data_IF_922523508787
#
_entry.id   IF_922523508787
#
_cell.length_a   1.000
_cell.length_b   1.000
_cell.length_c   1.000
_cell.angle_alpha   90.00
_cell.angle_beta   90.00
_cell.angle_gamma   90.00
#
_symmetry.space_group_name_H-M   'P 1'
#
loop_
_entity.id
_entity.type
_entity.pdbx_description
1 polymer ?
#
# COMPACT_ATOMS: atom_id res chain seq x y z
N UNK A 1 -0.93 31.41 2.46
CA UNK A 1 -0.48 30.35 1.39
C UNK A 1 -1.78 30.05 0.80
N UNK A 2 -1.83 29.89 -0.51
CA UNK A 2 -2.81 30.04 -1.59
C UNK A 2 -3.20 28.05 -1.02
N UNK A 3 -4.47 27.93 -1.04
CA UNK A 3 -5.00 26.62 -0.65
C UNK A 3 -3.97 25.65 -2.14
N UNK A 4 -3.76 25.68 -3.37
CA UNK A 4 -3.21 25.35 -4.58
C UNK A 4 -1.94 25.08 -4.50
N UNK A 5 -1.05 25.57 -3.74
CA UNK A 5 -0.02 25.65 -2.88
C UNK A 5 0.42 25.02 -1.97
N UNK A 6 -0.83 24.70 -0.93
CA UNK A 6 -0.76 23.73 -0.14
C UNK A 6 -1.67 22.24 -0.31
N UNK A 7 -2.09 22.37 -1.56
CA UNK A 7 -1.84 20.89 -2.00
C UNK A 7 -0.91 20.53 -2.89
N UNK A 8 -0.42 21.33 -3.66
CA UNK A 8 0.64 20.63 -4.06
C UNK A 8 1.98 20.52 -3.36
N UNK A 9 2.16 21.00 -1.93
CA UNK A 9 3.23 20.85 -1.44
C UNK A 9 2.85 19.05 -0.22
N UNK A 10 1.47 18.89 0.02
CA UNK A 10 0.91 17.78 0.16
C UNK A 10 1.16 16.99 -0.11
N UNK A 11 1.19 16.58 -1.97
CA UNK A 11 1.76 15.88 -3.10
C UNK A 11 3.31 15.39 -2.88
N UNK A 12 3.85 16.50 -2.93
CA UNK A 12 5.25 16.58 -2.90
C UNK A 12 6.18 15.68 -1.64
N UNK A 13 5.65 16.14 -1.01
CA UNK A 13 6.10 15.71 0.80
C UNK A 13 5.56 14.56 1.34
N UNK A 14 4.68 14.83 1.65
CA UNK A 14 3.67 13.88 2.66
C UNK A 14 3.19 12.66 1.52
N UNK A 15 2.65 12.91 0.66
CA UNK A 15 2.22 11.78 -0.16
C UNK A 15 3.51 10.70 -0.54
N UNK A 16 4.39 11.45 -1.07
CA UNK A 16 5.64 10.71 -1.26
C UNK A 16 6.29 9.63 -0.22
N UNK A 17 5.93 10.28 0.93
CA UNK A 17 6.39 9.50 2.38
C UNK A 17 5.36 8.15 2.40
N UNK A 18 4.23 8.48 2.23
CA UNK A 18 3.29 7.51 2.37
C UNK A 18 3.19 6.45 1.60
N UNK A 19 3.29 7.07 0.19
CA UNK A 19 3.41 5.57 -0.95
C UNK A 19 4.69 4.46 -0.55
N UNK A 20 6.39 5.36 -0.64
CA UNK A 20 7.20 4.44 0.07
C UNK A 20 6.54 3.35 1.25
N UNK A 21 6.33 4.05 2.02
CA UNK A 21 6.14 3.66 3.36
C UNK A 21 4.95 2.17 3.19
N UNK A 22 4.09 2.40 2.33
CA UNK A 22 2.99 1.33 1.54
C UNK A 22 3.37 0.35 0.73
N UNK A 23 4.29 0.22 0.50
CA UNK A 23 5.28 -0.98 -0.41
C UNK A 23 5.35 -1.86 0.30
N UNK A 24 5.72 -2.02 1.80
CA UNK A 24 6.20 -3.21 2.66
C UNK A 24 5.31 -3.57 3.31
N UNK A 25 3.98 -2.60 3.54
CA UNK A 25 3.30 -2.57 4.98
C UNK A 25 2.12 -3.03 4.18
N UNK A 26 1.44 -4.28 4.92
CA UNK A 26 -0.19 -4.22 4.87
C UNK A 26 -0.99 -3.41 5.98
N UNK A 27 -2.12 -2.58 5.64
CA UNK A 27 -2.65 -1.50 6.40
C UNK A 27 -4.04 -2.14 6.48
N UNK A 28 -4.40 -2.72 7.68
CA UNK A 28 -6.07 -2.72 7.72
C UNK A 28 -7.10 -1.42 6.88
N UNK A 29 -8.23 -1.70 6.88
CA UNK A 29 -9.06 -0.89 6.27
C UNK A 29 -9.16 0.10 7.35
N UNK A 30 -9.65 -0.62 8.56
CA UNK A 30 -9.71 0.48 9.86
C UNK A 30 -8.36 1.29 10.15
N UNK A 31 -7.57 1.30 9.97
CA UNK A 31 -6.05 1.99 10.24
C UNK A 31 -5.85 3.05 8.74
N UNK A 32 -6.28 2.50 7.59
CA UNK A 32 -6.73 3.21 6.60
C UNK A 32 -7.78 4.65 6.75
N UNK A 33 -8.80 3.98 6.48
CA UNK A 33 -10.06 5.05 7.20
C UNK A 33 -9.45 6.16 8.32
N UNK A 34 -8.63 5.67 9.45
CA UNK A 34 -8.06 6.37 10.59
C UNK A 34 -7.14 7.61 9.31
N UNK A 35 -6.15 7.21 8.84
CA UNK A 35 -5.29 7.54 8.17
C UNK A 35 -6.08 8.86 7.35
N UNK A 36 -6.97 7.97 6.69
CA UNK A 36 -8.06 9.56 5.59
C UNK A 36 -8.57 10.40 6.12
N UNK A 37 -8.74 10.55 7.51
CA UNK A 37 -9.39 11.28 8.55
C UNK A 37 -8.27 12.38 8.91
N UNK A 38 -7.15 11.65 9.01
CA UNK A 38 -6.10 12.51 9.55
C UNK A 38 -5.79 13.46 8.49
N UNK A 39 -5.66 13.01 7.30
CA UNK A 39 -5.11 13.93 6.19
C UNK A 39 -6.02 14.53 5.70
N UNK A 40 -7.45 14.45 5.49
CA UNK A 40 -8.49 15.32 5.80
C UNK A 40 -8.79 16.50 6.63
N UNK A 41 -8.49 16.27 8.06
CA UNK A 41 -8.11 17.04 8.92
C UNK A 41 -7.14 18.37 9.00
N UNK A 42 -5.66 17.73 8.31
CA UNK A 42 -4.41 18.54 8.12
C UNK A 42 -4.89 19.44 7.24
N UNK A 43 -5.32 18.95 6.04
CA UNK A 43 -5.59 19.74 4.77
C UNK A 43 -6.60 21.21 5.39
N UNK A 44 -7.88 20.65 5.56
CA UNK A 44 -8.79 21.39 6.38
C UNK A 44 -8.20 22.67 7.01
N UNK A 45 -7.02 21.99 8.28
CA UNK A 45 -6.90 23.27 9.18
C UNK A 45 -5.61 24.50 8.28
N UNK A 46 -4.86 23.32 7.59
CA UNK A 46 -4.06 24.35 6.47
C UNK A 46 -4.71 25.52 5.86
N UNK A 47 -5.71 25.05 4.95
CA UNK A 47 -6.50 25.60 4.19
C UNK A 47 -7.60 26.71 5.08
N UNK A 48 -7.66 26.69 6.12
CA UNK A 48 -8.64 27.63 6.78
C UNK A 48 -9.94 26.98 6.72
N UNK A 49 -10.22 25.72 6.64
CA UNK A 49 -11.76 25.59 6.48
C UNK A 49 -12.30 24.83 7.71
N UNK A 50 -13.52 25.08 7.72
CA UNK A 50 -14.06 24.19 9.23
C UNK A 50 -13.88 22.79 9.18
N UNK A 51 -13.84 22.13 10.38
CA UNK A 51 -13.55 20.70 10.36
C UNK A 51 -14.87 19.66 9.62
N UNK A 52 -15.67 19.92 10.10
CA UNK A 52 -17.21 19.13 9.41
C UNK A 52 -17.51 19.60 7.62
N UNK A 53 -16.38 20.57 7.41
CA UNK A 53 -16.92 20.51 5.56
C UNK A 53 -16.69 19.45 4.73
N UNK A 54 -17.49 19.14 3.80
CA UNK A 54 -17.37 18.06 2.68
C UNK A 54 -16.42 18.25 2.48
N UNK A 55 -14.99 17.09 2.36
CA UNK A 55 -13.94 17.01 1.80
C UNK A 55 -13.92 16.40 0.17
N UNK A 56 -14.78 16.13 -0.30
CA UNK A 56 -15.24 15.59 -1.75
C UNK A 56 -14.91 16.94 -2.75
N UNK A 57 -15.43 18.10 -2.63
CA UNK A 57 -15.04 18.81 -3.26
C UNK A 57 -13.76 19.94 -2.81
N UNK A 58 -13.49 19.79 -2.02
CA UNK A 58 -11.67 20.51 -1.27
C UNK A 58 -10.73 19.25 -2.08
N UNK A 59 -11.10 17.94 -1.87
CA UNK A 59 -9.99 17.11 -2.62
C UNK A 59 -9.90 17.57 -4.35
N UNK A 60 -11.30 17.61 -4.91
CA UNK A 60 -11.12 17.95 -5.92
C UNK A 60 -10.77 19.28 -6.96
N UNK A 61 -10.98 20.15 -5.81
CA UNK A 61 -10.23 21.51 -6.09
C UNK A 61 -8.54 21.89 -6.16
N UNK A 62 -8.39 20.33 -4.76
CA UNK A 62 -6.81 20.09 -4.68
C UNK A 62 -6.35 19.18 -5.28
N UNK A 63 -6.92 18.72 -6.22
CA UNK A 63 -6.76 17.66 -6.80
C UNK A 63 -5.78 16.35 -6.05
N UNK A 64 -6.16 16.32 -4.63
CA UNK A 64 -6.08 15.30 -3.75
C UNK A 64 -6.59 14.28 -3.63
N UNK A 65 -5.56 13.24 -3.98
CA UNK A 65 -6.25 12.04 -3.59
C UNK A 65 -6.18 11.40 -2.26
N UNK A 66 -7.29 10.32 -1.68
CA UNK A 66 -7.10 9.91 -0.13
C UNK A 66 -6.05 8.78 -0.17
N UNK A 67 -5.48 9.23 1.21
CA UNK A 67 -4.68 7.77 1.34
C UNK A 67 -5.06 6.59 1.06
N UNK A 68 -6.73 6.21 1.30
CA UNK A 68 -7.01 4.92 0.59
C UNK A 68 -7.06 4.90 -1.03
N UNK A 69 -7.05 5.62 -1.61
CA UNK A 69 -7.08 5.43 -2.83
C UNK A 69 -5.46 5.51 -3.56
N UNK A 70 -4.48 6.41 -3.05
CA UNK A 70 -3.22 6.06 -2.69
C UNK A 70 -2.71 4.48 -2.73
N UNK A 71 -3.01 3.95 -1.76
CA UNK A 71 -2.95 2.88 -0.96
C UNK A 71 -3.32 1.55 -2.16
N UNK A 72 -4.48 1.53 -2.68
CA UNK A 72 -5.38 0.86 -3.87
C UNK A 72 -4.48 0.58 -4.76
N UNK A 73 -4.43 1.91 -5.25
CA UNK A 73 -3.38 2.03 -6.65
C UNK A 73 -1.74 1.29 -6.52
N UNK A 74 -1.31 1.81 -5.46
CA UNK A 74 0.02 1.32 -5.00
C UNK A 74 -0.05 -0.50 -5.24
N UNK A 75 -0.86 -0.73 -4.15
CA UNK A 75 -1.26 -2.31 -4.26
C UNK A 75 -1.36 -3.33 -5.83
N UNK A 76 -2.14 -2.28 -6.56
CA UNK A 76 -2.50 -2.86 -7.86
C UNK A 76 -1.41 -2.63 -8.95
N UNK A 77 -0.55 -1.89 -8.62
CA UNK A 77 0.31 -1.66 -9.20
C UNK A 77 1.86 -2.67 -8.53
N UNK A 78 1.94 -2.50 -7.18
CA UNK A 78 3.28 -4.30 -7.02
C UNK A 78 2.48 -5.59 -7.54
N UNK A 79 1.40 -5.63 -7.46
CA UNK A 79 0.84 -7.08 -7.92
C UNK A 79 1.15 -6.89 -9.48
N UNK A 80 0.86 -6.12 -10.49
CA UNK A 80 1.06 -6.12 -11.73
C UNK A 80 2.87 -6.23 -12.05
N UNK A 81 3.78 -5.85 -11.15
CA UNK A 81 4.63 -5.72 -11.28
C UNK A 81 5.69 -7.16 -10.85
N UNK A 82 5.03 -7.68 -9.49
CA UNK A 82 5.15 -9.50 -9.00
C UNK A 82 4.63 -10.02 -10.60
N UNK A 83 3.09 -9.88 -11.26
CA UNK A 83 2.77 -10.80 -12.28
C UNK A 83 3.62 -10.58 -13.64
N UNK A 84 4.35 -9.20 -13.65
CA UNK A 84 5.26 -9.41 -14.94
C UNK A 84 6.50 -9.80 -15.09
N UNK A 85 6.95 -10.12 -13.71
CA UNK A 85 8.08 -11.15 -13.68
C UNK A 85 7.66 -12.63 -13.23
N UNK A 86 8.22 -12.78 -15.00
CA UNK A 86 8.01 -15.23 -14.84
C UNK A 86 7.97 -15.61 -13.79
N UNK A 87 9.17 -15.21 -13.23
CA UNK A 87 9.84 -15.97 -11.96
C UNK A 87 8.33 -15.95 -10.62
N UNK A 88 8.40 -14.75 -10.41
CA UNK A 88 7.49 -14.45 -9.11
C UNK A 88 6.00 -14.69 -9.48
N UNK A 89 5.42 -14.73 -10.70
CA UNK A 89 4.07 -15.50 -11.38
C UNK A 89 4.12 -16.54 -10.82
N UNK A 90 5.58 -17.28 -10.84
CA UNK A 90 5.51 -19.00 -10.81
C UNK A 90 5.24 -19.51 -9.23
N UNK A 91 6.47 -18.46 -9.10
CA UNK A 91 6.56 -18.33 -7.05
C UNK A 91 5.25 -18.53 -6.07
N UNK A 92 3.69 -17.23 -7.15
CA UNK A 92 2.79 -17.08 -6.42
C UNK A 92 2.28 -18.04 -6.86
N UNK A 93 1.82 -18.48 -7.78
CA UNK A 93 1.11 -19.61 -8.65
C UNK A 93 1.06 -20.39 -7.38
N UNK A 94 2.33 -21.11 -7.75
CA UNK A 94 2.35 -22.33 -6.53
C UNK A 94 2.30 -22.37 -4.77
N UNK A 95 2.46 -20.89 -4.32
CA UNK A 95 2.66 -20.48 -2.72
C UNK A 95 0.73 -20.62 -2.52
N UNK A 96 0.39 -20.87 -3.91
CA UNK A 96 -1.78 -20.05 -3.95
C UNK A 96 -1.63 -21.72 -3.76
N UNK A 97 -2.14 -22.36 -4.93
CA UNK A 97 -1.95 -23.66 -4.60
C UNK A 97 -1.58 -24.45 -3.09
N UNK A 98 -0.56 -24.47 -2.95
CA UNK A 98 0.02 -25.20 -1.27
C UNK A 98 -0.77 -24.62 -0.18
N UNK A 99 -0.70 -22.97 -0.57
CA UNK A 99 -1.53 -22.38 0.93
C UNK A 99 -2.69 -23.47 0.95
N UNK A 100 -3.60 -23.35 0.21
CA UNK A 100 -5.10 -24.38 1.28
C UNK A 100 -4.61 -26.04 1.35
N UNK A 101 -3.40 -26.54 0.93
CA UNK A 101 -2.65 -27.95 1.57
C UNK A 101 -2.25 -27.81 2.74
N UNK A 102 -1.46 -26.88 3.41
CA UNK A 102 -0.74 -27.07 4.48
C UNK A 102 -1.47 -26.89 6.02
N UNK A 103 -1.26 -27.86 6.39
CA UNK A 103 -2.24 -28.58 7.99
C UNK A 103 -1.30 -26.45 8.61
N UNK A 104 -1.94 -26.11 9.81
CA UNK A 104 -1.94 -24.94 10.34
C UNK A 104 -0.73 -25.73 11.55
N UNK A 105 -0.51 -26.83 11.58
CA UNK A 105 0.45 -27.35 12.68
C UNK A 105 1.75 -27.43 12.31
N UNK A 106 2.29 -27.07 10.49
CA UNK A 106 3.57 -26.83 10.75
C UNK A 106 3.81 -25.12 9.50
N UNK A 107 3.69 -24.66 9.89
CA UNK A 107 3.67 -23.11 9.55
C UNK A 107 4.82 -22.18 10.27
N UNK A 108 5.61 -23.01 9.93
CA UNK A 108 7.14 -22.10 10.33
C UNK A 108 7.29 -21.69 8.92
N UNK A 109 7.10 -20.01 8.96
CA UNK A 109 7.24 -19.36 7.31
C UNK A 109 9.15 -19.99 6.77
N UNK A 110 10.03 -20.41 7.85
CA UNK A 110 11.32 -20.79 6.96
C UNK A 110 11.15 -21.82 6.37
N UNK A 111 10.38 -22.98 7.06
CA UNK A 111 10.52 -23.99 6.14
C UNK A 111 9.70 -24.50 4.83
N UNK A 112 8.88 -23.38 4.91
CA UNK A 112 7.88 -23.00 3.54
C UNK A 112 8.88 -22.83 2.29
N UNK A 113 9.91 -21.66 2.82
CA UNK A 113 10.51 -20.54 2.04
C UNK A 113 11.63 -22.09 1.58
N UNK A 114 11.97 -22.95 2.26
CA UNK A 114 13.41 -23.96 2.36
C UNK A 114 12.59 -24.76 0.74
N UNK A 115 11.35 -24.93 1.39
CA UNK A 115 10.86 -26.42 0.51
C UNK A 115 10.78 -25.18 -1.04
N UNK A 116 10.06 -23.89 -1.21
CA UNK A 116 10.17 -22.87 -2.43
C UNK A 116 11.74 -22.74 -2.98
N UNK A 117 12.82 -22.55 -2.18
CA UNK A 117 13.94 -22.24 -2.64
C UNK A 117 14.47 -23.79 -3.38
N UNK A 118 14.30 -24.88 -2.82
CA UNK A 118 14.48 -26.26 -3.27
C UNK A 118 13.76 -26.50 -4.37
N UNK A 119 12.19 -26.18 -4.72
CA UNK A 119 11.44 -26.46 -5.96
C UNK A 119 11.94 -25.39 -7.19
N UNK A 120 12.26 -24.30 -6.82
CA UNK A 120 12.87 -23.20 -7.87
C UNK A 120 13.97 -23.18 -8.33
N UNK A 121 15.03 -24.15 -7.10
CA UNK A 121 16.67 -23.63 -7.34
C UNK A 121 17.30 -22.19 -7.08
N UNK A 122 16.54 -21.65 -6.32
CA UNK A 122 16.64 -20.03 -5.85
C UNK A 122 17.15 -19.90 -4.40
N UNK A 123 18.09 -19.31 -4.33
CA UNK A 123 18.56 -18.70 -2.61
C UNK A 123 17.74 -17.44 -2.82
N UNK A 124 16.70 -17.34 -1.71
CA UNK A 124 15.77 -16.39 -1.26
C UNK A 124 16.65 -15.66 -0.24
N UNK A 125 17.75 -16.08 0.31
CA UNK A 125 18.45 -15.71 1.22
C UNK A 125 20.04 -14.70 1.00
N UNK A 126 20.02 -14.60 -0.20
CA UNK A 126 21.83 -14.09 -0.95
C UNK A 126 21.20 -12.78 -1.04
N UNK A 127 20.67 -11.87 -0.30
CA UNK A 127 20.82 -10.34 -0.24
C UNK A 127 20.98 -9.50 0.85
#
# INVERSE_FOLDING_TARGET
>A
MAPETVGFLYKKYCQSILRYSMNNLFISETKLNEMNLRQNLIVKRTIGIKKYCHMKPINMALKLESISQIYLKHKIYFLNQNFNNNLSKKVFLELYETTDRYPKSDSSFTNQLNKIESKFNISCLQY
#
